data_IF_795049993547
#
_entry.id   IF_795049993547
#
_cell.length_a   1.000
_cell.length_b   1.000
_cell.length_c   1.000
_cell.angle_alpha   90.00
_cell.angle_beta   90.00
_cell.angle_gamma   90.00
#
_symmetry.space_group_name_H-M   'P 1'
#
loop_
_entity.id
_entity.type
_entity.pdbx_description
1 polymer ?
#
# COMPACT_ATOMS: atom_id res chain seq x y z
N UNK A 1 -14.14 7.32 -10.82
CA UNK A 1 -14.18 5.88 -11.23
C UNK A 1 -15.90 6.37 -11.30
N UNK A 2 -15.91 6.41 -12.60
CA UNK A 2 -17.55 6.26 -13.00
C UNK A 2 -18.43 5.35 -13.05
N UNK A 3 -17.68 4.03 -12.97
CA UNK A 3 -18.05 3.32 -14.03
C UNK A 3 -18.57 2.46 -12.45
N UNK A 4 -18.27 2.75 -11.15
CA UNK A 4 -18.51 1.93 -10.06
C UNK A 4 -17.30 0.61 -9.94
N UNK A 5 -16.62 0.50 -10.75
CA UNK A 5 -15.84 -0.98 -10.34
C UNK A 5 -14.35 -0.49 -10.05
N UNK A 6 -14.35 -1.21 -8.95
CA UNK A 6 -12.60 -1.44 -7.70
C UNK A 6 -11.78 -2.75 -8.05
N UNK A 7 -10.56 -2.58 -7.91
CA UNK A 7 -9.62 -3.22 -7.72
C UNK A 7 -10.09 -4.48 -6.64
N UNK A 8 -9.98 -5.81 -6.34
CA UNK A 8 -9.67 -6.29 -5.61
C UNK A 8 -9.01 -6.64 -4.48
N UNK A 9 -7.95 -6.05 -4.92
CA UNK A 9 -6.44 -6.27 -4.32
C UNK A 9 -6.23 -4.91 -4.91
N UNK A 10 -4.14 -4.65 -4.26
CA UNK A 10 -3.74 -3.52 -4.64
C UNK A 10 -1.79 -4.54 -4.51
N UNK A 11 -1.35 -4.55 -6.05
CA UNK A 11 0.18 -4.83 -5.49
C UNK A 11 0.75 -4.05 -7.07
N UNK A 12 2.30 -4.16 -6.65
CA UNK A 12 3.14 -3.34 -6.93
C UNK A 12 4.28 -3.87 -8.61
N UNK A 13 3.44 -5.09 -8.57
CA UNK A 13 4.42 -5.95 -9.75
C UNK A 13 6.00 -5.48 -9.81
N UNK A 14 6.59 -5.35 -8.23
CA UNK A 14 8.08 -4.52 -8.15
C UNK A 14 9.13 -5.31 -8.70
N UNK A 15 10.15 -4.85 -9.28
CA UNK A 15 11.48 -5.67 -9.70
C UNK A 15 12.37 -4.80 -9.80
N UNK A 16 13.93 -4.49 -10.15
CA UNK A 16 15.27 -3.81 -9.50
C UNK A 16 14.41 -2.61 -10.42
N UNK A 17 14.42 -2.57 -11.59
CA UNK A 17 14.33 -1.78 -13.03
C UNK A 17 13.49 -0.95 -12.34
N UNK A 18 11.65 -0.84 -11.98
CA UNK A 18 10.84 -0.10 -11.69
C UNK A 18 11.16 0.31 -10.04
N UNK A 19 11.66 -0.28 -9.56
CA UNK A 19 11.76 -0.19 -7.41
C UNK A 19 13.05 1.70 -7.66
N UNK A 20 13.90 1.21 -8.83
CA UNK A 20 14.63 2.02 -8.64
C UNK A 20 14.37 3.95 -9.58
N UNK A 21 13.91 3.41 -10.65
CA UNK A 21 13.71 4.18 -12.04
C UNK A 21 12.31 5.02 -11.99
N UNK A 22 11.36 3.72 -10.96
CA UNK A 22 9.96 4.28 -11.51
C UNK A 22 9.20 3.50 -12.17
N UNK A 23 7.87 3.45 -12.86
CA UNK A 23 7.42 4.34 -12.24
C UNK A 23 6.57 3.41 -11.17
N UNK A 24 6.77 2.42 -10.33
CA UNK A 24 6.81 1.38 -8.98
C UNK A 24 7.67 1.52 -8.13
N UNK A 25 7.80 2.59 -7.23
CA UNK A 25 8.65 2.79 -6.29
C UNK A 25 8.69 2.00 -5.22
N UNK A 26 7.65 1.76 -4.47
CA UNK A 26 6.64 0.80 -3.52
C UNK A 26 5.60 0.58 -3.39
N UNK A 27 4.90 -0.17 -2.35
CA UNK A 27 3.81 -0.74 -2.75
C UNK A 27 2.58 0.99 -1.72
N UNK A 28 3.41 1.47 -1.25
CA UNK A 28 2.90 2.93 -0.24
C UNK A 28 2.25 4.42 -1.51
N UNK A 29 3.17 4.00 -2.64
CA UNK A 29 3.30 4.83 -3.86
C UNK A 29 2.21 4.53 -4.49
N UNK A 30 2.06 3.52 -4.36
CA UNK A 30 0.86 2.27 -5.83
C UNK A 30 -0.41 3.11 -4.78
N UNK A 31 -0.69 2.37 -3.40
CA UNK A 31 -1.28 2.99 -2.27
C UNK A 31 -1.73 4.19 -2.84
N UNK A 32 -0.85 5.59 -2.83
CA UNK A 32 -1.51 6.64 -3.39
C UNK A 32 -2.12 7.15 -4.39
N UNK A 33 -1.71 6.22 -5.47
CA UNK A 33 -2.22 6.33 -7.09
C UNK A 33 -3.44 6.01 -6.72
N UNK A 34 -3.97 4.77 -6.05
CA UNK A 34 -5.49 4.05 -5.75
C UNK A 34 -6.36 5.56 -5.10
N UNK A 35 -5.48 6.63 -3.96
CA UNK A 35 -6.20 7.19 -2.88
C UNK A 35 -7.16 8.34 -4.08
N UNK A 36 -5.72 8.73 -5.10
CA UNK A 36 -5.93 9.86 -5.71
C UNK A 36 -7.01 9.98 -6.59
N UNK A 37 -6.97 8.57 -7.19
CA UNK A 37 -8.28 8.00 -8.11
C UNK A 37 -9.69 7.91 -7.50
N UNK A 38 -9.73 8.08 -6.15
CA UNK A 38 -11.12 8.16 -5.25
C UNK A 38 -11.25 6.79 -4.51
N UNK A 39 -10.09 6.25 -4.48
CA UNK A 39 -10.48 5.29 -3.57
C UNK A 39 -10.38 5.62 -1.37
N UNK A 40 -10.79 4.99 -0.67
CA UNK A 40 -10.74 5.41 0.64
C UNK A 40 -9.49 4.98 1.16
N UNK A 41 -8.94 5.35 2.25
CA UNK A 41 -7.95 4.76 3.20
C UNK A 41 -8.52 3.60 3.33
N UNK A 42 -9.19 3.55 4.23
CA UNK A 42 -10.09 1.72 4.29
C UNK A 42 -9.72 1.00 3.69
N UNK A 43 -10.70 0.93 2.31
CA UNK A 43 -10.47 0.36 1.19
C UNK A 43 -9.33 0.05 0.76
N UNK A 44 -8.49 0.61 0.64
CA UNK A 44 -6.72 0.42 0.19
C UNK A 44 -6.38 -0.24 1.28
N UNK A 45 -6.27 0.19 2.73
CA UNK A 45 -5.71 -1.11 3.65
C UNK A 45 -6.51 -2.34 3.48
N UNK A 46 -7.73 -2.65 3.42
CA UNK A 46 -8.11 -3.81 3.21
C UNK A 46 -7.56 -4.45 1.70
N UNK A 47 -7.50 -3.58 1.28
CA UNK A 47 -7.31 -4.47 -0.67
C UNK A 47 -5.28 -4.40 -0.11
N UNK A 48 -4.52 -4.24 0.55
CA UNK A 48 -3.24 -4.51 1.10
C UNK A 48 -3.18 -5.59 2.19
N UNK A 49 -4.05 -6.34 3.11
CA UNK A 49 -4.00 -6.41 4.06
C UNK A 49 -5.12 -8.13 4.21
N UNK A 50 -6.51 -7.86 4.28
CA UNK A 50 -7.43 -8.74 4.25
C UNK A 50 -7.76 -9.57 2.57
N UNK A 51 -7.40 -8.27 1.71
CA UNK A 51 -8.01 -9.36 0.26
C UNK A 51 -7.02 -10.39 -0.37
N UNK A 52 -5.50 -9.56 -0.31
CA UNK A 52 -4.73 -10.68 -0.75
C UNK A 52 -4.38 -11.77 0.47
N UNK A 53 -4.47 -11.95 1.74
CA UNK A 53 -4.62 -13.16 2.38
C UNK A 53 -5.32 -14.18 1.92
N UNK A 54 -6.71 -13.44 1.85
CA UNK A 54 -7.86 -14.29 1.08
C UNK A 54 -7.44 -15.07 -0.30
N UNK A 55 -6.88 -13.94 -1.39
CA UNK A 55 -6.74 -15.09 -2.50
C UNK A 55 -5.48 -16.03 -2.77
N UNK A 56 -4.55 -15.65 -1.33
CA UNK A 56 -3.60 -17.15 -1.19
C UNK A 56 -4.02 -17.85 -0.04
N UNK A 57 -5.18 -17.60 0.61
CA UNK A 57 -5.52 -18.70 1.80
C UNK A 57 -4.28 -18.21 2.93
N UNK A 58 -3.93 -17.48 3.24
CA UNK A 58 -2.88 -16.98 4.22
C UNK A 58 -3.52 -16.95 5.75
N UNK A 59 -4.12 -17.73 6.37
CA UNK A 59 -5.50 -18.19 7.27
C UNK A 59 -5.21 -16.94 8.84
N UNK A 60 -3.40 -16.84 8.89
CA UNK A 60 -3.03 -16.28 10.27
C UNK A 60 -2.85 -14.80 10.28
N UNK A 61 -3.03 -14.42 8.61
CA UNK A 61 -2.53 -13.06 8.58
C UNK A 61 -3.78 -12.20 7.78
N UNK A 62 -2.92 -10.59 7.63
CA UNK A 62 -3.43 -9.68 7.29
C UNK A 62 -5.36 -9.06 8.29
N UNK A 63 -5.31 -9.30 9.31
CA UNK A 63 -6.37 -8.94 10.55
C UNK A 63 -5.37 -8.72 11.91
N UNK A 64 -5.72 -7.61 12.61
CA UNK A 64 -6.01 -7.47 13.75
C UNK A 64 -6.63 -8.43 14.74
N UNK A 65 -6.08 -10.00 15.13
CA UNK A 65 -6.95 -10.47 15.35
C UNK A 65 -6.21 -11.52 16.81
N UNK A 66 -6.48 -11.57 17.97
CA UNK A 66 -6.12 -12.96 18.38
C UNK A 66 -5.50 -14.19 18.00
N UNK A 67 -4.84 -14.68 18.50
CA UNK A 67 -3.91 -16.18 17.43
C UNK A 67 -3.59 -15.98 16.15
N UNK A 68 -3.52 -14.80 15.82
CA UNK A 68 -2.88 -14.07 14.35
C UNK A 68 -1.04 -13.68 14.41
N UNK A 69 -0.90 -14.16 13.58
CA UNK A 69 0.93 -14.06 13.59
C UNK A 69 0.88 -12.23 13.78
N UNK A 70 1.94 -11.41 14.65
CA UNK A 70 2.23 -10.57 15.12
C UNK A 70 2.93 -9.57 13.88
N UNK A 71 1.99 -9.80 12.49
CA UNK A 71 2.78 -8.70 11.65
C UNK A 71 1.96 -7.56 11.28
N UNK A 72 2.47 -6.20 11.54
CA UNK A 72 2.19 -4.89 11.85
C UNK A 72 2.79 -4.23 10.82
N UNK A 73 2.38 -3.06 10.07
CA UNK A 73 2.57 -2.09 9.37
C UNK A 73 2.56 -0.86 10.31
N UNK A 74 3.08 -0.02 10.68
CA UNK A 74 2.75 1.06 11.30
C UNK A 74 3.00 2.80 10.46
N UNK A 75 1.82 3.29 9.92
CA UNK A 75 2.47 4.45 8.60
C UNK A 75 2.23 5.80 9.80
N UNK A 76 2.75 7.01 9.20
CA UNK A 76 2.18 8.24 9.27
C UNK A 76 1.69 8.39 7.64
N UNK A 77 0.33 9.68 7.94
CA UNK A 77 0.07 10.49 7.03
C UNK A 77 0.79 11.53 6.91
N UNK A 78 1.28 11.62 6.12
CA UNK A 78 2.10 13.39 5.58
C UNK A 78 1.60 14.26 4.86
N UNK A 79 1.44 15.15 5.19
CA UNK A 79 0.14 16.67 4.14
C UNK A 79 1.20 17.13 3.10
N UNK A 80 2.22 16.65 2.59
CA UNK A 80 2.80 16.63 1.31
C UNK A 80 2.86 16.42 0.06
N UNK A 81 2.82 17.61 -1.18
CA UNK A 81 2.48 17.81 -2.15
C UNK A 81 3.44 16.39 -3.15
N UNK A 82 3.04 15.15 -3.86
CA UNK A 82 3.78 14.50 -4.53
C UNK A 82 3.29 13.99 -5.57
N UNK A 83 4.18 14.06 -7.14
CA UNK A 83 3.66 13.52 -8.23
C UNK A 83 3.97 12.42 -8.33
N UNK A 84 3.39 11.89 -8.63
CA UNK A 84 2.70 10.41 -9.17
C UNK A 84 2.89 10.34 -10.46
N UNK A 85 3.48 9.21 -10.75
CA UNK A 85 3.40 9.10 -12.67
C UNK A 85 2.98 7.53 -12.08
N UNK A 86 2.54 7.00 -13.28
CA UNK A 86 1.64 5.60 -14.10
C UNK A 86 2.48 5.05 -15.47
N UNK A 87 2.27 3.90 -15.03
CA UNK A 87 2.87 2.83 -16.05
C UNK A 87 2.97 3.86 -17.78
N UNK A 88 2.08 4.77 -18.60
CA UNK A 88 1.75 5.13 -19.45
C UNK A 88 2.01 6.57 -19.40
N UNK A 89 2.83 7.16 -18.43
CA UNK A 89 3.37 8.52 -18.33
C UNK A 89 2.42 9.40 -17.96
N UNK A 90 1.25 9.09 -17.04
CA UNK A 90 0.15 10.37 -17.13
C UNK A 90 0.55 10.63 -15.35
N UNK A 91 0.57 11.86 -14.86
CA UNK A 91 0.80 12.16 -13.56
C UNK A 91 -0.57 12.82 -12.86
N UNK A 92 -0.28 12.66 -12.05
CA UNK A 92 -1.38 12.72 -10.82
C UNK A 92 -0.40 13.59 -9.37
N UNK A 93 -1.31 14.76 -8.73
CA UNK A 93 -0.49 15.12 -7.61
C UNK A 93 -1.05 14.58 -6.44
N UNK A 94 -0.93 13.93 -5.65
CA UNK A 94 -1.51 13.50 -4.19
C UNK A 94 -0.84 14.76 -3.16
N UNK A 95 -2.10 15.22 -2.22
CA UNK A 95 -1.54 16.35 -1.42
C UNK A 95 -1.26 15.40 0.12
N UNK A 96 -1.37 14.26 0.09
CA UNK A 96 -1.06 13.00 0.96
C UNK A 96 -0.36 11.98 0.74
N UNK A 97 0.58 11.96 1.51
CA UNK A 97 1.46 11.03 1.46
C UNK A 97 1.59 9.67 2.88
N UNK A 98 1.46 8.30 2.50
CA UNK A 98 1.49 7.65 3.53
C UNK A 98 2.87 6.72 3.21
N UNK A 99 3.69 6.78 4.64
CA UNK A 99 4.75 6.69 4.82
C UNK A 99 4.94 5.17 6.29
N UNK A 100 5.38 3.90 5.68
CA UNK A 100 5.65 3.15 6.70
C UNK A 100 7.00 3.41 7.48
N UNK A 101 6.48 4.15 8.91
CA UNK A 101 7.27 3.71 10.13
C UNK A 101 8.17 3.00 10.69
N UNK A 102 7.54 2.01 10.99
CA UNK A 102 7.79 0.99 11.33
C UNK A 102 7.00 -0.67 10.99
N UNK A 103 7.99 -1.32 11.02
CA UNK A 103 7.44 -2.82 10.61
C UNK A 103 7.65 -3.82 11.51
N UNK A 104 6.37 -4.86 11.70
CA UNK A 104 6.81 -6.08 13.15
C UNK A 104 6.49 -6.83 11.83
N UNK A 105 7.33 -7.89 12.42
CA UNK A 105 7.47 -9.29 11.73
C UNK A 105 7.70 -10.24 12.45
N UNK A 106 6.33 -11.26 12.95
CA UNK A 106 6.56 -12.35 13.90
C UNK A 106 6.70 -11.96 15.15
N UNK A 107 6.36 -10.66 16.04
CA UNK A 107 6.68 -9.86 16.53
C UNK A 107 8.01 -8.73 17.22
N UNK A 108 8.49 -9.23 16.08
CA UNK A 108 9.79 -8.33 15.84
C UNK A 108 9.69 -7.34 15.40
N UNK A 109 10.46 -6.34 16.34
CA UNK A 109 9.95 -4.44 15.63
C UNK A 109 11.64 -4.95 14.30
N UNK A 110 11.46 -3.77 13.76
CA UNK A 110 12.32 -3.29 12.27
C UNK A 110 11.93 -1.67 11.75
N UNK A 111 12.68 -0.76 12.55
CA UNK A 111 12.46 0.57 12.46
C UNK A 111 12.91 0.92 10.85
N UNK A 112 11.86 1.42 9.97
CA UNK A 112 11.92 1.75 9.15
C UNK A 112 13.20 2.93 8.77
N UNK A 113 14.48 3.28 8.53
CA UNK A 113 15.01 4.20 8.58
C UNK A 113 14.98 4.75 7.14
N UNK A 114 14.06 6.10 7.29
CA UNK A 114 13.67 7.11 6.36
C UNK A 114 15.21 7.81 5.92
#
# INVERSE_FOLDING_TARGET
MNEGIKAHSISSDIYIRNRKNGPVYDLATTMEKLAVIGYTWEEIIEKVTLAPTQNFHLTTKGQLKENFDADLTIFEFIEEEKELVDSNGFTRVTPVQIKPVQTIIGGKVYDNEL
#
